data_IF_064045579333
#
_entry.id   IF_064045579333
#
_cell.length_a   1.000
_cell.length_b   1.000
_cell.length_c   1.000
_cell.angle_alpha   90.00
_cell.angle_beta   90.00
_cell.angle_gamma   90.00
#
_symmetry.space_group_name_H-M   'P 1'
#
loop_
_entity.id
_entity.type
_entity.pdbx_description
1 polymer ?
#
# COMPACT_ATOMS: atom_id res chain seq x y z
N UNK A 1 1.89 22.63 6.84
CA UNK A 1 2.91 22.00 7.73
C UNK A 1 3.31 20.78 7.23
N UNK A 2 4.54 20.20 6.88
CA UNK A 2 4.74 18.98 6.02
C UNK A 2 4.65 17.69 6.72
N UNK A 3 4.14 16.42 6.24
CA UNK A 3 4.05 15.68 7.11
C UNK A 3 5.24 14.47 7.24
N UNK A 4 5.43 14.66 8.48
CA UNK A 4 6.88 13.55 8.35
C UNK A 4 6.66 11.96 8.44
N UNK A 5 6.96 11.67 7.19
CA UNK A 5 6.98 9.99 6.87
C UNK A 5 7.54 8.90 7.67
N UNK A 6 9.07 9.36 7.99
CA UNK A 6 9.06 8.50 9.17
C UNK A 6 8.21 8.43 10.50
N UNK A 7 7.86 9.71 10.90
CA UNK A 7 7.04 9.66 11.99
C UNK A 7 6.17 8.88 12.00
N UNK A 8 5.01 8.85 10.54
CA UNK A 8 4.11 7.90 10.48
C UNK A 8 4.30 6.49 10.67
N UNK A 9 5.56 5.90 9.70
CA UNK A 9 5.98 4.78 9.75
C UNK A 9 6.31 4.30 11.21
N UNK A 10 7.30 4.60 12.19
CA UNK A 10 7.77 4.19 13.40
C UNK A 10 6.05 3.96 14.18
N UNK A 11 4.95 5.22 13.76
CA UNK A 11 3.74 4.88 14.94
C UNK A 11 3.16 3.93 14.26
N UNK A 12 2.94 3.51 12.91
CA UNK A 12 2.69 2.39 11.95
C UNK A 12 2.99 1.16 12.38
N UNK A 13 4.09 1.16 12.76
CA UNK A 13 5.02 0.11 12.95
C UNK A 13 4.70 -0.37 14.54
N UNK A 14 4.18 0.77 15.32
CA UNK A 14 3.70 0.62 16.89
C UNK A 14 2.15 0.32 17.19
N UNK A 15 1.54 -0.05 16.03
CA UNK A 15 0.14 0.30 15.85
C UNK A 15 -0.95 1.46 16.58
N UNK A 16 0.19 2.53 16.20
CA UNK A 16 -0.53 3.97 16.96
C UNK A 16 -0.79 4.96 16.14
N UNK A 17 -2.13 5.58 16.02
CA UNK A 17 -2.74 6.24 15.34
C UNK A 17 -1.81 7.73 14.94
N UNK A 18 -2.30 7.90 13.77
CA UNK A 18 -1.20 9.37 13.12
C UNK A 18 -2.94 10.44 13.32
N UNK A 19 -2.37 11.34 13.97
CA UNK A 19 -3.79 12.56 13.80
C UNK A 19 -3.11 13.87 13.16
N UNK A 20 -4.19 13.74 11.84
CA UNK A 20 -4.37 14.67 11.02
C UNK A 20 -5.86 15.89 11.44
N UNK A 21 -5.76 17.26 11.16
CA UNK A 21 -6.87 18.12 11.69
C UNK A 21 -7.62 17.47 12.92
N UNK A 22 -7.16 16.89 13.79
CA UNK A 22 -7.87 16.27 15.23
C UNK A 22 -8.55 14.79 14.50
N UNK A 23 -8.58 14.78 13.95
CA UNK A 23 -8.81 13.02 13.10
C UNK A 23 -7.63 11.87 12.89
N UNK A 24 -8.36 11.08 14.03
CA UNK A 24 -6.95 10.20 14.32
C UNK A 24 -7.45 8.74 13.19
N UNK A 25 -6.28 8.25 12.66
CA UNK A 25 -5.96 7.36 11.30
C UNK A 25 -5.14 5.87 12.29
N UNK A 26 -6.14 4.99 12.76
CA UNK A 26 -5.39 4.11 13.47
C UNK A 26 -5.39 2.98 12.20
N UNK A 27 -3.68 2.26 11.99
CA UNK A 27 -3.63 1.02 11.07
C UNK A 27 -4.46 0.15 11.90
N UNK A 28 -5.30 -0.37 10.48
CA UNK A 28 -6.15 -1.48 10.61
C UNK A 28 -5.36 -2.88 10.57
N UNK A 29 -5.55 -3.44 11.37
CA UNK A 29 -5.46 -5.10 11.42
C UNK A 29 -5.85 -5.74 10.16
N UNK A 30 -4.90 -7.10 10.04
CA UNK A 30 -5.22 -8.27 9.02
C UNK A 30 -6.32 -8.26 9.62
N UNK A 31 -6.90 -8.97 10.96
CA UNK A 31 -8.03 -9.36 11.45
C UNK A 31 -8.71 -8.31 10.76
N UNK A 32 -9.16 -6.72 11.18
CA UNK A 32 -9.91 -6.08 10.26
C UNK A 32 -10.47 -6.14 9.10
N UNK A 33 -9.30 -5.91 8.23
CA UNK A 33 -9.67 -5.84 7.06
C UNK A 33 -10.02 -6.97 6.19
N UNK A 34 -9.92 -8.45 6.85
CA UNK A 34 -10.47 -9.83 6.52
C UNK A 34 -11.88 -9.67 6.84
N UNK A 35 -12.54 -9.57 8.00
CA UNK A 35 -13.57 -9.46 8.26
C UNK A 35 -14.61 -8.00 8.13
N UNK A 36 -14.05 -6.96 7.38
CA UNK A 36 -14.64 -6.09 6.08
C UNK A 36 -14.64 -6.76 5.13
N UNK A 37 -14.14 -7.56 4.67
CA UNK A 37 -13.74 -8.33 3.15
C UNK A 37 -12.65 -7.44 2.03
N UNK A 38 -11.70 -8.23 1.99
CA UNK A 38 -10.07 -7.68 1.32
C UNK A 38 -9.83 -7.29 0.04
N UNK A 39 -11.40 -7.62 -0.80
CA UNK A 39 -11.57 -7.61 -1.83
C UNK A 39 -12.57 -5.81 -1.76
N UNK A 40 -12.98 -5.47 -0.66
CA UNK A 40 -13.94 -4.42 -0.33
C UNK A 40 -12.54 -3.26 -0.14
N UNK A 41 -11.80 -3.71 0.57
CA UNK A 41 -10.57 -2.70 1.07
C UNK A 41 -9.69 -2.52 0.18
N UNK A 42 -9.56 -3.62 -1.16
CA UNK A 42 -8.66 -3.09 -1.86
C UNK A 42 -9.44 -2.37 -2.85
N UNK A 43 -10.66 -2.61 -2.77
CA UNK A 43 -11.62 -1.09 -3.92
C UNK A 43 -11.58 0.50 -2.94
N UNK A 44 -12.11 -0.14 -1.85
CA UNK A 44 -11.63 1.54 -0.83
C UNK A 44 -10.14 2.14 -1.14
N UNK A 45 -8.98 1.39 -0.70
CA UNK A 45 -7.63 1.70 -1.18
C UNK A 45 -7.44 2.52 -2.73
N UNK A 46 -8.27 1.66 -3.71
CA UNK A 46 -7.98 2.12 -5.16
C UNK A 46 -8.78 3.12 -5.16
N UNK A 47 -9.93 3.27 -4.43
CA UNK A 47 -10.78 4.71 -4.89
C UNK A 47 -10.17 6.13 -4.38
N UNK A 48 -9.82 6.04 -3.05
CA UNK A 48 -8.66 6.93 -2.02
C UNK A 48 -7.67 7.37 -2.70
N UNK A 49 -7.10 6.92 -3.60
CA UNK A 49 -5.79 7.03 -4.30
C UNK A 49 -5.74 7.49 -5.85
N UNK A 50 -6.97 7.70 -6.29
CA UNK A 50 -7.01 7.68 -7.63
C UNK A 50 -7.02 9.69 -8.13
N UNK A 51 -6.34 9.76 -9.06
CA UNK A 51 -5.68 10.92 -9.34
C UNK A 51 -7.13 11.34 -10.91
N UNK A 52 -6.87 12.99 -11.21
CA UNK A 52 -7.71 13.72 -11.80
C UNK A 52 -7.83 12.40 -13.27
N UNK A 53 -6.38 12.25 -13.94
CA UNK A 53 -6.53 11.41 -14.98
C UNK A 53 -7.21 9.94 -14.73
N UNK A 54 -7.41 9.64 -13.83
CA UNK A 54 -8.00 8.47 -13.58
C UNK A 54 -9.49 8.49 -13.58
N UNK A 55 -10.24 9.62 -13.53
CA UNK A 55 -11.83 10.20 -13.50
C UNK A 55 -11.79 10.79 -14.85
N UNK A 56 -11.55 11.68 -15.07
CA UNK A 56 -11.42 12.15 -16.53
C UNK A 56 -10.22 11.82 -18.05
N UNK A 57 -11.15 12.08 -18.80
CA UNK A 57 -10.33 11.63 -20.32
C UNK A 57 -9.25 12.97 -20.18
N UNK A 58 -8.06 12.00 -20.73
CA UNK A 58 -6.60 13.25 -20.23
C UNK A 58 -6.48 14.61 -21.02
N UNK A 59 -7.22 14.72 -22.52
CA UNK A 59 -7.35 16.12 -23.08
C UNK A 59 -8.03 16.89 -22.54
N UNK A 60 -9.17 16.76 -21.44
CA UNK A 60 -9.69 17.38 -20.70
C UNK A 60 -9.49 17.54 -19.00
N UNK A 61 -8.42 16.89 -18.59
CA UNK A 61 -7.99 17.09 -17.07
C UNK A 61 -7.19 18.49 -17.19
N UNK A 62 -5.89 18.61 -18.63
CA UNK A 62 -5.83 20.49 -18.27
C UNK A 62 -6.53 21.55 -18.60
N UNK A 63 -8.20 21.21 -18.84
CA UNK A 63 -9.11 22.34 -19.15
C UNK A 63 -9.79 22.45 -17.49
N UNK A 64 -9.76 21.77 -16.81
CA UNK A 64 -10.43 21.80 -15.44
C UNK A 64 -9.89 22.75 -14.76
N UNK A 65 -10.66 24.02 -14.37
CA UNK A 65 -10.12 24.46 -12.92
C UNK A 65 -9.15 24.41 -12.16
N UNK A 66 -8.54 25.17 -11.62
CA UNK A 66 -7.49 24.33 -10.77
C UNK A 66 -7.37 24.48 -9.05
N UNK A 67 -8.73 24.80 -8.76
CA UNK A 67 -9.52 24.92 -7.43
C UNK A 67 -10.69 23.43 -7.53
N UNK A 68 -11.05 22.79 -8.58
CA UNK A 68 -11.62 21.67 -8.96
C UNK A 68 -10.37 20.21 -8.71
N UNK A 69 -10.25 19.55 -7.50
CA UNK A 69 -9.49 18.37 -7.01
C UNK A 69 -10.23 17.14 -7.56
N UNK A 70 -9.90 16.00 -6.99
CA UNK A 70 -10.17 14.73 -7.17
C UNK A 70 -11.69 14.58 -6.17
N UNK A 71 -11.69 15.39 -4.94
CA UNK A 71 -12.71 15.36 -4.31
C UNK A 71 -14.22 15.42 -4.81
N UNK A 72 -13.84 17.12 -5.70
CA UNK A 72 -14.84 17.74 -6.32
C UNK A 72 -15.06 16.97 -7.96
N UNK A 73 -14.44 16.75 -8.57
CA UNK A 73 -14.65 15.62 -9.21
C UNK A 73 -15.88 14.33 -8.74
N UNK A 74 -15.03 13.83 -7.77
CA UNK A 74 -15.70 12.37 -7.44
C UNK A 74 -17.45 12.75 -6.45
N UNK A 75 -17.37 13.90 -6.15
CA UNK A 75 -18.58 13.95 -5.50
C UNK A 75 -19.87 14.77 -6.44
N UNK A 76 -18.87 15.61 -7.64
CA UNK A 76 -20.37 15.80 -8.42
C UNK A 76 -20.52 14.75 -9.54
N UNK A 77 -19.74 13.25 -9.66
CA UNK A 77 -19.72 12.19 -10.30
C UNK A 77 -21.33 12.12 -10.57
N UNK A 78 -22.08 11.42 -11.89
CA UNK A 78 -22.95 10.86 -11.75
C UNK A 78 -22.68 9.10 -11.66
N UNK A 79 -22.28 8.75 -11.69
CA UNK A 79 -21.67 7.25 -11.58
C UNK A 79 -21.03 7.80 -9.87
N UNK A 80 -22.63 6.57 -9.16
CA UNK A 80 -22.42 6.65 -7.65
C UNK A 80 -21.43 5.47 -6.96
N UNK A 81 -21.35 4.54 -7.93
CA UNK A 81 -19.83 3.41 -7.21
C UNK A 81 -19.05 3.74 -6.97
N UNK A 82 -17.71 4.50 -8.29
CA UNK A 82 -16.69 5.34 -7.40
C UNK A 82 -17.29 6.17 -6.34
N UNK A 83 -17.69 7.23 -6.12
CA UNK A 83 -18.39 7.93 -5.34
C UNK A 83 -18.92 7.66 -3.59
N UNK A 84 -19.56 6.29 -3.91
CA UNK A 84 -19.31 5.39 -2.30
C UNK A 84 -18.24 4.76 -2.19
N UNK A 85 -17.84 4.14 -2.76
CA UNK A 85 -16.49 3.54 -2.55
C UNK A 85 -15.62 4.79 -2.01
N UNK A 86 -15.26 5.66 -2.58
CA UNK A 86 -14.53 6.76 -1.96
C UNK A 86 -15.04 6.96 -0.78
N UNK A 87 -16.30 7.51 -0.43
CA UNK A 87 -16.80 7.93 0.93
C UNK A 87 -16.62 6.65 2.02
N UNK A 88 -17.06 5.82 1.73
CA UNK A 88 -17.47 4.55 2.30
C UNK A 88 -15.87 4.10 2.63
N UNK A 89 -14.62 4.23 1.70
CA UNK A 89 -13.30 3.55 2.37
C UNK A 89 -12.84 5.11 3.14
N UNK A 90 -13.18 6.20 2.99
CA UNK A 90 -13.28 7.06 4.24
C UNK A 90 -13.54 7.13 5.49
N UNK A 91 -15.27 5.84 5.72
CA UNK A 91 -15.51 5.59 6.88
C UNK A 91 -14.57 4.71 7.68
N UNK A 92 -14.51 3.77 6.23
CA UNK A 92 -13.92 2.40 6.94
C UNK A 92 -12.24 2.94 7.61
N UNK A 93 -11.45 3.93 6.59
CA UNK A 93 -9.87 4.03 7.55
C UNK A 93 -9.97 4.97 8.80
N UNK A 94 -10.41 6.20 8.42
CA UNK A 94 -10.85 6.98 9.68
C UNK A 94 -11.83 6.19 10.76
N UNK A 95 -12.35 5.30 10.95
CA UNK A 95 -12.90 4.13 11.56
C UNK A 95 -14.70 5.69 12.42
N UNK A 96 -14.73 5.68 11.25
CA UNK A 96 -16.35 6.67 11.55
C UNK A 96 -17.34 6.73 10.17
N UNK A 97 -18.68 6.47 10.84
CA UNK A 97 -19.72 6.87 10.17
C UNK A 97 -20.03 8.04 9.57
N UNK A 98 -19.54 9.19 10.86
CA UNK A 98 -19.88 10.74 9.66
C UNK A 98 -18.72 11.12 9.10
N UNK A 99 -18.35 10.50 7.75
CA UNK A 99 -18.70 11.18 6.66
C UNK A 99 -19.23 11.74 5.77
N UNK A 100 -19.20 13.00 5.53
CA UNK A 100 -20.59 13.87 4.73
C UNK A 100 -19.95 14.95 4.09
N UNK A 101 -20.25 14.92 3.03
CA UNK A 101 -19.92 16.08 2.20
C UNK A 101 -21.55 17.48 1.42
N UNK A 102 -20.86 18.15 2.25
CA UNK A 102 -22.29 19.42 2.04
C UNK A 102 -21.22 20.81 1.44
N UNK A 103 -21.05 21.01 0.41
CA UNK A 103 -20.60 22.26 0.31
C UNK A 103 -18.73 21.95 0.12
N UNK A 104 -18.30 20.79 0.45
CA UNK A 104 -16.85 20.55 1.72
C UNK A 104 -17.28 19.61 2.23
N UNK A 105 -15.88 18.70 2.54
CA UNK A 105 -16.00 17.06 3.21
C UNK A 105 -16.16 17.71 4.98
N UNK A 106 -16.83 17.29 5.56
CA UNK A 106 -16.44 17.07 6.92
C UNK A 106 -16.23 15.52 7.78
N UNK A 107 -15.50 15.37 8.22
CA UNK A 107 -15.25 13.95 9.17
C UNK A 107 -15.67 14.76 10.79
N UNK A 108 -16.59 14.00 11.27
CA UNK A 108 -17.19 14.09 12.73
C UNK A 108 -17.24 15.22 13.15
N UNK A 109 -17.77 16.21 12.28
CA UNK A 109 -18.51 17.77 12.12
C UNK A 109 -17.32 18.28 12.05
N UNK A 110 -16.29 18.18 11.58
CA UNK A 110 -15.09 19.28 11.48
C UNK A 110 -14.93 19.10 10.06
N UNK A 111 -14.68 20.13 9.50
CA UNK A 111 -14.10 20.47 7.85
C UNK A 111 -13.41 20.53 8.08
N UNK A 112 -13.16 19.48 6.56
CA UNK A 112 -11.72 19.05 6.12
C UNK A 112 -11.41 19.84 5.11
N UNK A 113 -10.53 20.94 4.54
CA UNK A 113 -10.21 21.43 3.53
C UNK A 113 -9.38 20.13 2.66
N UNK A 114 -8.92 20.45 1.58
CA UNK A 114 -8.19 20.05 0.21
C UNK A 114 -7.00 19.38 1.05
N UNK A 115 -6.10 20.38 1.15
CA UNK A 115 -4.53 19.97 2.35
C UNK A 115 -5.00 18.64 2.92
N UNK A 116 -5.87 18.78 4.04
CA UNK A 116 -6.04 18.03 5.08
C UNK A 116 -6.33 16.66 4.75
N UNK A 117 -7.09 16.44 3.42
CA UNK A 117 -7.88 15.27 2.80
C UNK A 117 -6.48 14.13 2.40
N UNK A 118 -5.66 15.71 1.57
CA UNK A 118 -4.54 14.79 0.95
C UNK A 118 -3.43 14.13 2.34
N UNK A 119 -3.08 14.97 3.23
CA UNK A 119 -2.77 14.20 4.28
C UNK A 119 -3.02 13.35 4.66
N UNK A 120 -4.36 12.91 5.26
CA UNK A 120 -5.49 11.73 5.91
C UNK A 120 -5.19 10.66 4.20
N UNK A 121 -4.90 10.96 3.12
CA UNK A 121 -4.89 9.96 2.24
C UNK A 121 -3.70 9.95 2.31
N UNK A 122 -2.59 10.58 2.89
CA UNK A 122 -0.98 10.17 2.47
C UNK A 122 -1.00 9.27 3.48
N UNK A 123 -1.58 9.05 4.94
CA UNK A 123 -0.85 8.42 6.51
C UNK A 123 -1.77 7.08 5.79
N UNK A 124 -2.86 6.99 5.39
CA UNK A 124 -3.62 6.16 4.51
C UNK A 124 -2.88 4.88 3.42
N UNK A 125 -1.90 5.67 2.81
CA UNK A 125 -0.88 5.33 2.03
C UNK A 125 0.23 4.24 2.53
N UNK A 126 0.78 5.60 3.51
CA UNK A 126 1.67 4.75 4.28
C UNK A 126 1.25 3.51 5.37
N UNK A 127 0.47 3.37 5.55
CA UNK A 127 -0.16 2.15 6.62
C UNK A 127 -0.38 0.93 5.62
N UNK A 128 -0.79 1.23 4.80
CA UNK A 128 -1.21 0.48 3.61
C UNK A 128 0.03 -0.10 2.23
N UNK A 129 1.31 0.68 2.70
CA UNK A 129 2.55 0.73 1.60
C UNK A 129 2.15 0.85 0.06
N UNK A 130 1.43 1.83 -0.02
CA UNK A 130 0.84 2.61 -1.45
C UNK A 130 1.96 3.87 -1.56
N UNK A 131 3.12 4.67 -0.75
CA UNK A 131 3.36 5.11 -1.30
C UNK A 131 4.64 5.02 -2.73
N UNK A 132 4.65 6.04 -4.01
CA UNK A 132 5.50 5.75 -4.62
C UNK A 132 6.81 6.18 -4.17
N UNK A 133 7.85 5.95 -4.86
CA UNK A 133 9.15 7.01 -4.88
C UNK A 133 9.20 8.49 -4.92
N UNK A 134 7.97 9.06 -5.76
CA UNK A 134 7.73 10.32 -5.60
C UNK A 134 7.36 11.06 -4.72
N UNK A 135 6.92 10.24 -3.68
CA UNK A 135 6.45 10.74 -1.88
C UNK A 135 7.78 10.59 -0.97
N UNK A 136 8.55 9.90 -1.39
CA UNK A 136 9.21 9.78 -0.25
C UNK A 136 11.04 10.53 -0.48
N UNK A 137 11.19 11.38 0.42
CA UNK A 137 12.71 12.21 0.56
C UNK A 137 13.80 11.73 0.96
N UNK A 138 13.62 10.17 1.08
CA UNK A 138 14.48 9.20 1.37
C UNK A 138 14.94 8.63 0.04
N UNK A 139 16.08 9.04 -1.17
CA UNK A 139 16.49 8.37 -1.76
C UNK A 139 17.76 7.70 -1.45
N UNK A 140 17.73 6.15 -1.79
CA UNK A 140 18.59 5.50 -2.05
C UNK A 140 18.19 4.34 -2.81
N UNK A 141 17.61 4.33 -4.23
CA UNK A 141 18.47 3.49 -5.45
C UNK A 141 16.66 3.49 -6.04
N UNK A 142 16.17 4.49 -6.45
CA UNK A 142 15.81 4.57 -8.28
C UNK A 142 15.60 3.24 -9.14
N UNK A 143 15.75 2.01 -8.45
CA UNK A 143 15.20 0.46 -8.81
C UNK A 143 14.41 -0.20 -8.65
N UNK A 144 14.02 -0.11 -7.07
CA UNK A 144 13.80 -1.59 -6.26
C UNK A 144 11.71 -0.73 -6.92
N UNK A 145 11.25 -0.18 -6.59
CA UNK A 145 9.87 0.07 -6.81
C UNK A 145 8.83 0.41 -8.34
N UNK A 146 10.19 0.92 -9.47
CA UNK A 146 10.29 0.29 -10.62
C UNK A 146 10.42 -0.99 -10.76
N UNK A 147 10.83 -1.74 -10.31
CA UNK A 147 11.39 -3.06 -10.06
C UNK A 147 10.16 -3.87 -9.45
N UNK A 148 8.84 -3.66 -8.88
CA UNK A 148 8.68 -3.80 -7.85
C UNK A 148 6.74 -3.62 -8.93
N UNK A 149 5.85 -2.06 -9.41
CA UNK A 149 5.66 -2.01 -10.46
C UNK A 149 5.63 -2.99 -11.61
N UNK A 150 6.82 -2.56 -12.02
CA UNK A 150 7.25 -3.79 -13.15
C UNK A 150 7.37 -4.94 -12.99
N UNK A 151 7.89 -5.44 -11.29
CA UNK A 151 7.65 -7.39 -11.39
C UNK A 151 5.43 -7.29 -10.98
N UNK A 152 4.91 -6.35 -10.74
CA UNK A 152 3.43 -6.97 -10.89
C UNK A 152 2.95 -6.40 -12.07
N UNK A 153 3.73 -5.96 -12.97
CA UNK A 153 3.12 -5.78 -14.45
C UNK A 153 3.73 -6.70 -15.16
N UNK A 154 4.84 -7.22 -15.04
CA UNK A 154 5.66 -8.28 -15.73
C UNK A 154 5.34 -9.37 -14.79
N UNK A 155 4.64 -9.86 -13.47
CA UNK A 155 4.14 -10.75 -13.17
C UNK A 155 2.90 -11.40 -13.67
N UNK A 156 1.97 -10.11 -13.86
CA UNK A 156 1.01 -10.35 -14.32
C UNK A 156 0.68 -10.50 -16.14
N UNK A 157 1.87 -9.70 -17.01
CA UNK A 157 2.46 -10.26 -18.39
C UNK A 157 2.60 -11.73 -17.94
N UNK A 158 4.02 -12.32 -17.15
CA UNK A 158 4.34 -13.30 -17.59
C UNK A 158 3.24 -14.36 -16.66
N UNK A 159 2.59 -14.25 -16.11
CA UNK A 159 1.23 -14.98 -15.84
C UNK A 159 0.60 -14.96 -17.13
N UNK A 160 0.53 -13.94 -17.98
CA UNK A 160 -0.99 -13.66 -18.86
C UNK A 160 0.11 -15.00 -20.19
N UNK A 161 1.21 -14.67 -20.25
CA UNK A 161 1.79 -15.78 -21.10
C UNK A 161 2.16 -16.78 -20.98
N UNK A 162 2.42 -17.39 -19.81
CA UNK A 162 2.93 -18.75 -19.02
C UNK A 162 1.50 -19.51 -19.32
N UNK A 163 0.20 -18.26 -18.72
CA UNK A 163 -0.62 -19.19 -19.27
C UNK A 163 -1.37 -19.74 -20.53
N UNK A 164 -0.66 -18.98 -21.43
CA UNK A 164 -0.56 -18.88 -23.28
C UNK A 164 0.16 -20.06 -23.49
N UNK A 165 1.35 -20.72 -22.41
CA UNK A 165 2.54 -21.51 -23.37
C UNK A 165 2.81 -22.75 -22.39
N UNK A 166 2.19 -22.88 -20.93
CA UNK A 166 2.37 -24.20 -20.42
C UNK A 166 0.84 -24.35 -19.64
N UNK A 167 0.01 -25.82 -20.18
CA UNK A 167 -1.12 -26.15 -20.01
C UNK A 167 -1.38 -26.08 -18.31
N UNK A 168 -0.51 -26.12 -17.83
CA UNK A 168 -0.29 -26.26 -16.39
C UNK A 168 -0.41 -24.62 -15.97
N UNK A 169 -1.76 -24.37 -14.75
CA UNK A 169 -1.52 -22.71 -14.46
C UNK A 169 -0.61 -22.75 -13.30
N UNK A 170 0.43 -22.20 -13.74
CA UNK A 170 1.27 -21.68 -12.29
C UNK A 170 0.38 -20.97 -11.35
N UNK A 171 -0.13 -21.27 -10.41
CA UNK A 171 -0.93 -20.13 -9.45
C UNK A 171 0.08 -18.91 -8.65
N UNK A 172 -0.51 -17.89 -9.08
CA UNK A 172 0.01 -16.97 -8.91
C UNK A 172 -0.31 -16.52 -7.32
N UNK A 173 0.34 -16.46 -6.24
CA UNK A 173 0.30 -16.44 -5.05
C UNK A 173 -0.79 -15.61 -4.49
N UNK A 174 -1.73 -15.95 -3.41
CA UNK A 174 -2.82 -14.93 -3.39
C UNK A 174 -2.24 -14.78 -1.77
N UNK A 175 -3.44 -13.69 -1.17
CA UNK A 175 -2.77 -13.14 -0.02
C UNK A 175 -3.06 -14.33 0.93
N UNK A 176 -3.84 -15.44 0.88
CA UNK A 176 -3.46 -16.58 1.78
C UNK A 176 -2.66 -17.26 2.18
N UNK A 177 -1.90 -17.65 0.72
CA UNK A 177 -0.61 -17.85 0.44
C UNK A 177 0.65 -17.01 1.11
N UNK A 178 0.53 -15.64 0.97
CA UNK A 178 1.56 -14.95 1.69
C UNK A 178 1.15 -14.65 2.96
N UNK A 179 0.30 -14.61 3.82
CA UNK A 179 0.15 -15.24 5.09
C UNK A 179 0.57 -16.59 5.64
N UNK A 180 0.64 -17.57 4.85
CA UNK A 180 0.98 -18.83 5.43
C UNK A 180 2.49 -19.16 5.17
N UNK A 181 2.69 -18.17 3.88
CA UNK A 181 4.22 -18.56 4.02
C UNK A 181 4.65 -17.78 5.06
N UNK A 182 4.58 -16.21 5.70
CA UNK A 182 5.16 -15.98 6.54
C UNK A 182 5.15 -16.54 8.23
N UNK A 183 3.83 -17.15 8.24
CA UNK A 183 4.29 -17.97 9.77
C UNK A 183 4.51 -19.31 9.57
N UNK A 184 5.21 -20.08 8.63
CA UNK A 184 5.89 -21.32 8.14
C UNK A 184 7.33 -20.55 8.33
N UNK A 185 7.69 -19.08 8.25
CA UNK A 185 9.44 -18.67 8.22
C UNK A 185 10.60 -18.88 9.60
N UNK A 186 9.56 -19.21 10.94
CA UNK A 186 9.97 -19.23 12.24
C UNK A 186 10.56 -17.91 12.73
N UNK A 187 10.06 -17.02 12.50
CA UNK A 187 10.12 -15.83 13.06
C UNK A 187 9.47 -15.17 14.28
N UNK A 188 8.96 -16.06 15.04
CA UNK A 188 7.43 -15.62 16.12
C UNK A 188 6.24 -15.14 15.61
N UNK A 189 5.88 -15.16 14.38
CA UNK A 189 5.20 -14.96 13.54
C UNK A 189 4.40 -16.41 13.26
N UNK A 190 3.09 -16.31 13.81
CA UNK A 190 2.21 -18.07 13.58
C UNK A 190 1.00 -17.76 13.20
N UNK A 191 0.24 -18.46 13.01
CA UNK A 191 -1.44 -18.06 12.61
C UNK A 191 -2.50 -17.22 13.71
N UNK A 192 -2.06 -17.62 14.40
CA UNK A 192 -2.80 -16.97 15.89
C UNK A 192 -2.28 -15.90 16.30
N UNK A 193 -1.63 -15.15 15.90
CA UNK A 193 -0.96 -13.66 16.16
C UNK A 193 -0.90 -12.88 14.90
N UNK A 194 -0.74 -13.25 13.30
CA UNK A 194 -0.62 -12.59 12.40
C UNK A 194 -1.14 -11.81 11.81
N UNK A 195 -2.59 -11.96 12.45
CA UNK A 195 -3.64 -11.18 12.10
C UNK A 195 -4.00 -10.36 12.91
N UNK A 196 -3.45 -10.34 14.23
CA UNK A 196 -2.95 -8.29 15.03
C UNK A 196 -2.41 -8.03 14.51
N UNK A 197 -0.86 -8.25 13.55
CA UNK A 197 -0.40 -7.08 12.62
C UNK A 197 -1.19 -6.50 11.59
N UNK A 198 -0.93 -4.85 11.53
CA UNK A 198 -1.10 -4.28 10.43
C UNK A 198 -0.54 -4.48 9.10
N UNK A 199 -1.32 -4.01 7.85
CA UNK A 199 -0.71 -4.18 6.47
C UNK A 199 1.21 -3.29 6.78
N UNK A 200 1.33 -2.77 7.01
CA UNK A 200 2.61 -2.47 7.07
C UNK A 200 3.15 -3.02 7.82
N UNK A 201 3.28 -3.88 8.94
CA UNK A 201 4.27 -4.69 9.89
C UNK A 201 4.14 -6.16 9.08
N UNK A 202 3.23 -6.27 8.58
CA UNK A 202 3.39 -7.55 7.81
C UNK A 202 4.24 -7.45 6.63
N UNK A 203 3.81 -6.06 6.23
CA UNK A 203 4.50 -6.21 4.48
C UNK A 203 6.30 -6.16 4.69
N UNK A 204 6.52 -5.15 6.71
CA UNK A 204 7.78 -5.52 6.24
C UNK A 204 8.25 -6.46 6.58
N UNK A 205 7.70 -7.48 7.69
CA UNK A 205 8.38 -8.76 7.87
C UNK A 205 8.81 -9.68 6.71
N UNK A 206 7.50 -9.41 6.10
CA UNK A 206 7.68 -10.29 4.31
C UNK A 206 9.14 -10.04 3.87
N UNK A 207 8.92 -8.94 3.76
CA UNK A 207 10.45 -8.40 2.88
C UNK A 207 11.77 -8.42 3.55
N UNK A 208 11.65 -8.53 4.96
CA UNK A 208 12.73 -9.16 5.69
C UNK A 208 13.25 -10.09 5.21
N UNK A 209 12.05 -11.53 5.43
CA UNK A 209 11.88 -13.19 5.33
C UNK A 209 12.35 -13.12 3.85
N UNK A 210 12.34 -12.38 2.71
CA UNK A 210 12.70 -12.26 1.47
C UNK A 210 14.55 -12.18 1.44
N UNK A 211 15.00 -10.90 2.20
CA UNK A 211 16.10 -10.28 1.70
C UNK A 211 17.04 -11.70 2.31
N UNK A 212 16.58 -12.21 3.60
CA UNK A 212 16.99 -13.13 4.57
C UNK A 212 17.33 -14.40 3.88
N UNK A 213 16.10 -14.92 3.02
CA UNK A 213 16.71 -16.61 1.85
C UNK A 213 17.05 -15.87 0.61
N UNK A 214 16.68 -15.13 -0.11
CA UNK A 214 17.64 -14.59 -1.10
C UNK A 214 19.05 -14.07 -0.49
N UNK A 215 19.79 -14.10 0.59
CA UNK A 215 21.12 -13.90 1.25
C UNK A 215 21.54 -15.26 1.29
N UNK A 216 20.82 -15.90 2.11
CA UNK A 216 20.96 -17.73 2.00
C UNK A 216 21.07 -18.34 1.12
N UNK A 217 20.38 -18.52 0.03
CA UNK A 217 20.33 -18.94 -1.38
C UNK A 217 21.98 -18.64 -2.18
N UNK A 218 22.39 -17.31 -2.23
CA UNK A 218 23.22 -16.47 -2.61
C UNK A 218 24.32 -17.11 -1.73
N UNK A 219 24.25 -17.21 -0.66
CA UNK A 219 25.64 -18.11 0.39
C UNK A 219 25.70 -19.33 -0.03
N UNK A 220 24.79 -20.02 -0.17
CA UNK A 220 24.94 -21.66 -0.91
C UNK A 220 25.34 -21.54 -1.89
N UNK A 221 24.71 -20.92 -3.04
CA UNK A 221 25.09 -20.68 -4.71
C UNK A 221 26.69 -20.75 -4.70
N UNK A 222 27.77 -19.60 -3.55
CA UNK A 222 29.01 -19.42 -3.62
C UNK A 222 29.50 -20.63 -3.30
N UNK A 223 29.03 -21.25 -1.83
CA UNK A 223 29.46 -22.74 -1.55
C UNK A 223 29.97 -23.52 -2.82
N UNK A 224 28.68 -23.72 -3.41
CA UNK A 224 28.58 -24.60 -4.39
C UNK A 224 29.15 -24.09 -6.28
N UNK A 225 30.18 -23.46 -6.09
CA UNK A 225 30.90 -22.68 -6.81
C UNK A 225 30.25 -21.91 -8.34
N UNK A 226 29.33 -21.12 -7.85
CA UNK A 226 28.85 -20.28 -8.69
C UNK A 226 29.79 -19.44 -9.04
N UNK A 227 29.79 -18.18 -9.50
CA UNK A 227 31.07 -16.86 -9.88
C UNK A 227 30.78 -16.16 -8.83
N UNK A 228 31.45 -15.34 -7.81
CA UNK A 228 30.98 -14.62 -6.84
C UNK A 228 30.51 -13.30 -8.05
N UNK A 229 31.55 -12.93 -9.21
CA UNK A 229 31.04 -11.57 -9.76
C UNK A 229 30.00 -11.78 -10.43
N UNK A 230 28.93 -12.91 -10.53
CA UNK A 230 27.50 -12.63 -11.01
C UNK A 230 26.39 -13.04 -9.60
N UNK A 231 26.92 -12.86 -8.17
CA UNK A 231 26.30 -12.62 -7.30
C UNK A 231 26.47 -11.79 -6.45
N UNK A 232 25.62 -10.65 -6.20
CA UNK A 232 25.63 -9.59 -5.15
C UNK A 232 25.36 -9.96 -3.81
N UNK A 233 26.18 -10.41 -3.11
CA UNK A 233 26.03 -10.17 -1.66
C UNK A 233 25.52 -8.96 -1.21
N UNK A 234 24.58 -8.20 -0.85
CA UNK A 234 24.11 -7.55 0.02
C UNK A 234 23.85 -8.27 1.54
N UNK A 235 24.93 -7.73 2.11
CA UNK A 235 24.69 -7.99 3.60
C UNK A 235 24.05 -7.51 3.76
N UNK A 236 22.80 -8.13 5.02
CA UNK A 236 21.30 -7.04 5.37
C UNK A 236 21.75 -5.73 6.36
N UNK A 237 23.09 -5.78 7.17
CA UNK A 237 23.65 -4.92 7.92
C UNK A 237 24.69 -4.22 7.00
N UNK A 238 25.30 -3.94 6.23
CA UNK A 238 26.24 -3.06 5.83
C UNK A 238 25.90 -1.80 4.81
N UNK A 239 24.19 -1.66 5.07
CA UNK A 239 23.20 -0.39 5.38
C UNK A 239 23.53 0.51 6.45
N UNK A 240 23.95 0.18 7.82
CA UNK A 240 23.96 0.81 8.57
C UNK A 240 25.35 2.08 9.44
N UNK A 241 25.85 2.10 8.02
CA UNK A 241 26.84 3.24 8.17
C UNK A 241 26.85 4.42 7.40
#
# INVERSE_FOLDING_TARGET
>A
MKINHEEIKLKTLANLPTAIAGIRITPLSLHEIIQHGYTRYNLYLSALTLHKEHLIHPDYVHQLPDHIGVLEIIASHPDREISHAFFDGLKFFLQTDQVVYDNGLFVNDIRISPAELEQLIQVIKIQNCLLTPEDDDFNPINERAQKIKQKMLDNKRKIQELKKSSGDAAESLTFSDLISIVCAHANGIHIHNVFELNMFQFNNQFNRMKMLDEYEVNIQALLHGADSKQIQLKHWMSKMG
#
